data_IF_989493826203
#
_entry.id   IF_989493826203
#
_cell.length_a   1.000
_cell.length_b   1.000
_cell.length_c   1.000
_cell.angle_alpha   90.00
_cell.angle_beta   90.00
_cell.angle_gamma   90.00
#
_symmetry.space_group_name_H-M   'P 1'
#
loop_
_entity.id
_entity.type
_entity.pdbx_description
1 polymer ?
#
# COMPACT_ATOMS: atom_id res chain seq x y z
N UNK A 1 13.32 -22.20 -3.11
CA UNK A 1 13.66 -20.68 -3.01
C UNK A 1 12.39 -19.84 -3.41
N UNK A 2 11.26 -19.35 -2.78
CA UNK A 2 10.29 -18.86 -3.31
C UNK A 2 11.08 -17.25 -3.30
N UNK A 3 11.28 -16.85 -4.95
CA UNK A 3 11.61 -15.22 -5.21
C UNK A 3 10.58 -14.46 -4.87
N UNK A 4 10.97 -13.43 -3.78
CA UNK A 4 10.21 -12.35 -3.51
C UNK A 4 10.69 -11.39 -4.31
N UNK A 5 9.83 -10.85 -5.40
CA UNK A 5 9.83 -10.24 -5.94
C UNK A 5 9.77 -8.95 -5.51
N UNK A 6 10.64 -7.83 -5.48
CA UNK A 6 10.65 -6.20 -4.86
C UNK A 6 9.42 -5.44 -5.68
N UNK A 7 8.42 -5.21 -4.82
CA UNK A 7 6.84 -4.64 -4.77
C UNK A 7 7.21 -3.42 -6.20
N UNK A 8 6.70 -3.23 -7.19
CA UNK A 8 6.44 -1.97 -7.82
C UNK A 8 5.67 -0.71 -6.59
N UNK A 9 6.43 0.36 -6.52
CA UNK A 9 5.61 1.37 -5.90
C UNK A 9 5.24 2.57 -6.28
N UNK A 10 4.46 2.97 -6.76
CA UNK A 10 4.12 4.19 -7.16
C UNK A 10 2.94 5.50 -5.77
N UNK A 11 3.99 6.15 -5.84
CA UNK A 11 3.68 7.06 -5.26
C UNK A 11 2.77 8.54 -6.08
N UNK A 12 1.47 8.34 -5.31
CA UNK A 12 0.84 9.63 -6.19
C UNK A 12 0.24 10.66 -4.74
N UNK A 13 1.31 11.10 -4.04
CA UNK A 13 0.66 11.90 -2.67
C UNK A 13 1.71 12.51 -1.99
N UNK A 14 1.38 13.23 -1.09
CA UNK A 14 2.05 13.84 -0.06
C UNK A 14 2.08 13.00 1.37
N UNK A 15 2.50 11.64 1.29
CA UNK A 15 3.27 10.94 2.71
C UNK A 15 4.46 11.69 2.96
N UNK A 16 4.43 11.06 4.16
CA UNK A 16 6.06 11.35 4.77
C UNK A 16 6.94 11.08 4.51
N UNK A 17 8.09 12.00 4.30
CA UNK A 17 9.43 11.29 3.27
C UNK A 17 9.96 9.77 3.96
N UNK A 18 10.07 9.91 5.54
CA UNK A 18 10.44 8.75 5.88
C UNK A 18 9.61 7.04 6.09
N UNK A 19 8.30 7.94 5.99
CA UNK A 19 7.18 6.17 5.41
C UNK A 19 7.68 5.99 3.90
N UNK A 20 7.67 6.59 3.68
CA UNK A 20 8.21 6.34 2.12
C UNK A 20 9.36 5.76 1.69
N UNK A 21 10.40 6.04 2.12
CA UNK A 21 11.65 5.97 2.57
C UNK A 21 11.58 4.26 3.02
N UNK A 22 10.83 4.00 4.04
CA UNK A 22 11.01 2.86 4.84
C UNK A 22 10.14 1.44 3.91
N UNK A 23 9.52 2.21 3.13
CA UNK A 23 8.46 1.15 1.96
C UNK A 23 9.14 0.83 0.79
N UNK A 24 10.23 1.85 0.37
CA UNK A 24 10.89 1.46 -0.74
C UNK A 24 12.56 0.75 -0.17
N UNK A 25 12.52 0.66 1.10
CA UNK A 25 13.48 -0.20 1.39
C UNK A 25 13.16 -1.81 2.20
N UNK A 26 12.11 -1.86 2.09
CA UNK A 26 11.29 -3.34 1.83
C UNK A 26 11.26 -3.23 3.65
N UNK A 27 10.97 -2.05 4.10
CA UNK A 27 10.50 -2.64 6.04
C UNK A 27 9.46 -1.27 6.02
N UNK A 28 8.68 -1.66 7.19
CA UNK A 28 7.81 -1.49 8.32
C UNK A 28 6.51 -1.78 8.12
N UNK A 29 6.19 -1.51 8.94
CA UNK A 29 3.85 -1.94 8.96
C UNK A 29 3.49 -2.28 7.51
N UNK A 30 3.63 -1.16 6.50
CA UNK A 30 2.76 -1.38 4.94
C UNK A 30 3.87 -2.77 4.21
N UNK A 31 4.95 -2.80 4.78
CA UNK A 31 5.62 -3.82 3.99
C UNK A 31 4.93 -5.48 4.41
N UNK A 32 5.04 -5.21 6.11
CA UNK A 32 4.29 -6.20 6.44
C UNK A 32 3.03 -6.91 6.09
N UNK A 33 2.20 -5.93 5.54
CA UNK A 33 0.26 -6.06 5.29
C UNK A 33 0.89 -6.36 3.96
N UNK A 34 1.67 -5.90 3.03
CA UNK A 34 1.88 -6.35 1.93
C UNK A 34 2.19 -7.81 1.22
N UNK A 35 3.16 -8.04 2.66
CA UNK A 35 3.68 -9.55 2.49
C UNK A 35 2.16 -10.49 2.66
N UNK A 36 1.68 -10.20 4.28
CA UNK A 36 0.52 -10.80 4.09
C UNK A 36 -0.45 -11.31 3.73
N UNK A 37 -0.99 -9.98 2.46
CA UNK A 37 -1.65 -9.94 1.59
C UNK A 37 -1.16 -10.95 0.35
N UNK A 38 0.05 -11.03 0.04
CA UNK A 38 0.90 -12.02 -0.90
C UNK A 38 0.25 -13.52 -0.60
N UNK A 39 0.70 -14.01 1.00
CA UNK A 39 0.40 -15.09 1.47
C UNK A 39 -0.84 -15.23 0.88
N UNK A 40 -1.94 -14.55 2.01
CA UNK A 40 -3.48 -15.03 1.91
C UNK A 40 -3.73 -15.20 0.00
N UNK A 41 -3.14 -14.58 -1.01
CA UNK A 41 -3.64 -14.38 -2.17
C UNK A 41 -3.08 -16.07 -2.92
N UNK A 42 -1.72 -16.52 -2.44
CA UNK A 42 -0.96 -17.30 -2.65
C UNK A 42 -2.09 -18.38 -2.34
N UNK A 43 -2.12 -18.63 -0.68
CA UNK A 43 -2.95 -20.02 -0.38
C UNK A 43 -4.62 -19.70 -1.14
N UNK A 44 -4.97 -18.52 -1.12
CA UNK A 44 -6.25 -18.96 -2.01
C UNK A 44 -6.25 -19.54 -3.24
N UNK A 45 -5.10 -19.79 -4.52
CA UNK A 45 -4.28 -19.74 -5.64
C UNK A 45 -4.25 -21.58 -5.40
N UNK A 46 -3.72 -21.87 -4.69
CA UNK A 46 -3.26 -22.89 -4.01
C UNK A 46 -2.52 -23.48 -5.73
N UNK A 47 -2.18 -24.52 -5.90
CA UNK A 47 -1.66 -24.91 -7.16
C UNK A 47 -1.42 -24.08 -8.29
N UNK A 48 -2.47 -23.46 -8.40
CA UNK A 48 -2.50 -21.86 -9.57
C UNK A 48 -1.49 -21.08 -9.31
N UNK A 49 -1.18 -21.07 -8.28
CA UNK A 49 0.07 -20.12 -7.87
C UNK A 49 1.53 -20.88 -8.03
N UNK A 50 1.50 -21.97 -7.80
CA UNK A 50 3.28 -22.52 -8.15
C UNK A 50 3.51 -21.96 -9.51
N UNK A 51 2.93 -21.80 -10.25
CA UNK A 51 3.73 -21.62 -11.63
C UNK A 51 3.54 -20.02 -12.25
N UNK A 52 2.96 -19.30 -11.16
CA UNK A 52 2.64 -17.94 -11.68
C UNK A 52 3.84 -17.16 -10.53
N UNK A 53 4.17 -16.17 -11.15
CA UNK A 53 4.88 -14.90 -10.44
C UNK A 53 3.97 -13.66 -9.90
N UNK A 54 3.94 -13.61 -8.83
CA UNK A 54 2.78 -12.30 -7.99
C UNK A 54 3.58 -11.60 -8.17
N UNK A 55 3.41 -9.86 -9.21
CA UNK A 55 4.00 -8.90 -8.71
C UNK A 55 3.26 -8.07 -8.21
N UNK A 56 3.41 -7.30 -6.81
CA UNK A 56 2.24 -6.58 -6.25
C UNK A 56 2.61 -5.02 -6.56
N UNK A 57 1.75 -4.18 -7.14
CA UNK A 57 1.88 -2.81 -7.15
C UNK A 57 1.27 -1.80 -6.15
N UNK A 58 1.72 -1.17 -5.21
CA UNK A 58 1.71 -0.81 -4.11
C UNK A 58 1.15 0.95 -4.31
N UNK A 59 0.06 0.72 -4.67
CA UNK A 59 -0.05 2.72 -4.65
C UNK A 59 -0.26 3.34 -3.45
N UNK A 60 0.04 4.42 -3.42
CA UNK A 60 0.47 5.20 -1.78
C UNK A 60 -0.22 6.50 -2.18
N UNK A 61 -1.52 7.05 -1.58
CA UNK A 61 -1.79 7.90 -1.93
C UNK A 61 -2.59 8.88 -1.10
N UNK A 62 -2.63 10.40 -0.31
CA UNK A 62 -2.77 10.95 0.37
C UNK A 62 -4.86 11.63 -0.11
N UNK A 63 -5.62 10.80 0.88
CA UNK A 63 -6.67 11.28 0.78
C UNK A 63 -6.62 12.55 0.65
N UNK A 64 -7.69 13.59 -0.14
CA UNK A 64 -7.53 15.22 0.03
C UNK A 64 -9.08 15.39 1.06
N UNK A 65 -9.02 15.74 2.45
CA UNK A 65 -9.29 16.59 3.47
C UNK A 65 -10.53 16.61 2.53
N UNK A 66 -11.98 16.54 3.20
CA UNK A 66 -13.20 17.42 2.58
C UNK A 66 -12.89 18.44 3.54
N UNK A 67 -13.07 19.96 3.02
CA UNK A 67 -13.49 20.80 3.95
C UNK A 67 -15.12 20.30 4.46
N UNK A 68 -15.07 20.18 5.54
CA UNK A 68 -16.45 20.56 6.14
C UNK A 68 -16.89 21.78 6.23
N UNK A 69 -17.99 22.34 5.25
CA UNK A 69 -18.28 23.63 5.49
C UNK A 69 -19.13 23.78 6.84
N UNK A 70 -18.21 24.33 8.12
CA UNK A 70 -18.50 24.82 9.24
C UNK A 70 -19.46 25.34 9.06
N UNK A 71 -20.42 25.73 10.09
CA UNK A 71 -21.74 26.92 9.77
C UNK A 71 -20.89 27.95 10.50
N UNK A 72 -20.75 28.88 9.95
CA UNK A 72 -19.96 30.13 9.79
C UNK A 72 -21.03 31.41 9.30
N UNK A 73 -22.24 30.88 10.01
CA UNK A 73 -23.44 32.17 8.97
C UNK A 73 -24.29 32.53 9.99
N UNK A 74 -24.32 31.65 11.24
CA UNK A 74 -25.14 32.78 12.15
C UNK A 74 -24.30 33.13 13.59
N UNK A 75 -23.72 34.10 13.24
CA UNK A 75 -23.54 35.35 14.08
C UNK A 75 -22.98 36.43 13.35
N UNK A 76 -23.65 37.39 13.04
CA UNK A 76 -23.32 38.20 11.96
C UNK A 76 -24.40 39.45 11.72
#
# INVERSE_FOLDING_TARGET
>A
MVETTVPIIVDLGKKKRSALKSLKRGRGRLVDEVEQTIDEIREGLGQEAANKEIVPIVIVYRKKQKRSKGLGGILG
#
